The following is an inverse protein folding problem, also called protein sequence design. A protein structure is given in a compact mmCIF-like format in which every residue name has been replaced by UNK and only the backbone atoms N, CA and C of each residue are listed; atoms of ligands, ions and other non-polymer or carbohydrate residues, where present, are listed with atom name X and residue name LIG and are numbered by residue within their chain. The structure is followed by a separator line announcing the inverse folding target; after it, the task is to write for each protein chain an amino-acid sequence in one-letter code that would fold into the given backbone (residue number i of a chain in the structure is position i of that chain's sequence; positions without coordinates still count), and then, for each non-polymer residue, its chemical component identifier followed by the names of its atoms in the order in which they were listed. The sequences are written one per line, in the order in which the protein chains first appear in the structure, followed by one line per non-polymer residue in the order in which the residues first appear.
data_IF_307281148099
#
_entry.id   IF_307281148099
#
_cell.length_a   1.000
_cell.length_b   1.000
_cell.length_c   1.000
_cell.angle_alpha   90.00
_cell.angle_beta   90.00
_cell.angle_gamma   90.00
#
_symmetry.space_group_name_H-M   'P 1'
#
loop_
_entity.id
_entity.type
_entity.pdbx_description
1 polymer ?
#
# COMPACT_ATOMS: atom_id res chain seq x y z
N UNK A 1 2.70 0.78 2.25
CA UNK A 1 3.12 -0.59 2.20
C UNK A 1 4.37 -0.16 2.39
N UNK A 2 5.20 -1.03 3.33
CA UNK A 2 6.68 -1.41 3.10
C UNK A 2 7.35 -2.20 2.29
N UNK A 3 8.90 -1.62 2.12
CA UNK A 3 9.78 -2.75 1.41
C UNK A 3 9.13 -2.53 -0.04
N UNK A 4 7.81 -2.14 -0.85
CA UNK A 4 7.75 -2.22 -1.98
C UNK A 4 6.99 -1.14 -2.33
N UNK A 5 6.76 -0.59 -4.08
CA UNK A 5 6.34 -0.19 -4.42
C UNK A 5 4.65 -0.52 -4.67
N UNK A 6 4.00 0.63 -5.01
CA UNK A 6 2.40 -0.29 -5.51
C UNK A 6 2.10 1.16 -6.65
N UNK A 7 2.00 0.19 -7.81
CA UNK A 7 1.51 0.79 -9.36
C UNK A 7 -0.01 1.35 -9.55
N UNK A 8 -0.11 2.78 -8.85
CA UNK A 8 -1.36 2.49 -8.69
C UNK A 8 -2.46 2.83 -10.48
N UNK A 9 -3.91 1.60 -10.64
CA UNK A 9 -4.37 1.99 -11.79
C UNK A 9 -5.51 3.04 -11.60
N UNK A 10 -4.95 4.37 -12.38
CA UNK A 10 -5.69 5.52 -12.27
C UNK A 10 -6.26 5.55 -13.73
N UNK A 11 -6.08 4.80 -14.97
CA UNK A 11 -6.35 4.74 -16.06
C UNK A 11 -5.42 5.65 -17.07
N UNK A 12 -4.26 6.04 -16.71
CA UNK A 12 -3.23 6.46 -17.39
C UNK A 12 -2.12 5.54 -18.06
N UNK A 13 -1.75 5.76 -19.12
CA UNK A 13 -0.60 4.71 -20.21
C UNK A 13 0.32 4.43 -19.09
N UNK A 14 0.78 4.90 -18.33
CA UNK A 14 1.78 4.85 -17.91
C UNK A 14 1.36 5.13 -15.87
N UNK A 15 1.19 4.14 -15.11
CA UNK A 15 0.97 3.29 -13.82
C UNK A 15 1.74 4.47 -13.15
N UNK A 16 1.43 5.43 -12.13
CA UNK A 16 2.47 6.05 -11.52
C UNK A 16 3.05 4.92 -9.90
N UNK A 17 4.17 4.97 -9.68
CA UNK A 17 5.03 4.32 -8.17
C UNK A 17 4.66 5.32 -6.79
N UNK A 18 3.64 4.53 -6.15
CA UNK A 18 3.50 5.33 -4.92
C UNK A 18 3.98 4.29 -3.66
N UNK A 19 4.88 4.62 -2.43
CA UNK A 19 4.42 3.38 -1.16
C UNK A 19 3.49 3.82 -0.44
N UNK A 20 2.48 5.41 -0.32
CA UNK A 20 1.36 5.41 0.05
C UNK A 20 0.44 6.23 -1.02
N UNK A 21 -0.92 5.70 -0.37
CA UNK A 21 -2.06 6.11 -1.50
C UNK A 21 -3.13 6.57 -0.39
N UNK A 22 -3.70 7.52 -0.85
CA UNK A 22 -4.64 8.53 -0.18
C UNK A 22 -6.37 8.09 -0.74
N UNK A 23 -7.07 7.08 -0.18
CA UNK A 23 -8.11 6.43 -0.15
C UNK A 23 -8.91 7.57 0.70
N UNK A 24 -10.08 8.16 -0.08
CA UNK A 24 -11.11 8.67 0.46
C UNK A 24 -12.42 7.94 0.76
N UNK A 25 -13.47 8.02 2.18
CA UNK A 25 -14.45 7.52 2.39
C UNK A 25 -15.41 6.81 1.47
N UNK A 26 -15.29 5.37 1.36
CA UNK A 26 -16.14 5.16 0.57
C UNK A 26 -15.63 4.56 -0.69
N UNK A 27 -14.44 4.76 -1.20
CA UNK A 27 -13.53 4.97 -2.40
C UNK A 27 -13.08 3.47 -2.59
N UNK A 28 -12.62 3.00 -3.53
CA UNK A 28 -12.10 1.42 -3.36
C UNK A 28 -10.67 1.95 -4.66
N UNK A 29 -9.44 2.17 -4.92
CA UNK A 29 -8.76 2.04 -5.29
C UNK A 29 -7.82 0.70 -5.88
N UNK A 30 -7.63 0.34 -6.74
CA UNK A 30 -7.02 -0.93 -7.37
C UNK A 30 -5.50 -0.28 -7.81
N UNK A 31 -4.06 -1.32 -7.21
CA UNK A 31 -2.86 -1.56 -7.28
C UNK A 31 -2.15 -2.56 -8.00
N UNK A 32 -1.43 -2.78 -8.44
CA UNK A 32 -0.45 -3.76 -9.28
C UNK A 32 0.94 -3.22 -7.90
N UNK A 33 1.21 -4.32 -7.34
CA UNK A 33 2.38 -4.40 -6.68
C UNK A 33 3.37 -5.78 -7.45
N UNK A 34 4.41 -5.44 -7.27
CA UNK A 34 5.95 -6.33 -7.59
C UNK A 34 6.33 -6.80 -6.37
N UNK A 35 6.44 -7.78 -5.77
CA UNK A 35 7.10 -8.40 -4.66
C UNK A 35 8.06 -9.01 -4.90
N UNK A 36 9.44 -7.82 -4.93
CA UNK A 36 10.81 -7.81 -5.07
C UNK A 36 11.62 -8.28 -3.59
N UNK A 37 11.15 -7.49 -2.84
CA UNK A 37 11.40 -8.10 -1.55
C UNK A 37 11.07 -9.10 -0.47
N UNK A 38 11.92 -9.94 -0.41
CA UNK A 38 11.38 -11.03 0.87
C UNK A 38 11.47 -10.61 2.18
N UNK A 39 10.41 -11.13 2.89
CA UNK A 39 10.41 -10.37 4.05
C UNK A 39 8.76 -10.29 4.91
N UNK A 40 8.83 -9.86 6.15
CA UNK A 40 7.44 -9.59 6.89
C UNK A 40 7.38 -7.92 6.68
N UNK A 41 6.28 -7.38 5.94
CA UNK A 41 6.11 -5.92 5.76
C UNK A 41 4.96 -5.41 6.06
N UNK A 42 5.37 -3.89 6.82
CA UNK A 42 4.22 -3.29 7.39
C UNK A 42 3.09 -2.96 6.06
N UNK A 43 1.70 -3.04 6.15
CA UNK A 43 1.00 -2.31 5.60
C UNK A 43 0.03 -1.50 6.81
N UNK A 44 -0.28 -0.78 6.87
CA UNK A 44 -1.17 0.04 7.61
C UNK A 44 -1.53 1.27 7.11
N UNK A 45 -2.62 1.98 7.72
CA UNK A 45 -2.89 3.79 7.57
C UNK A 45 -1.67 4.45 7.90
N UNK A 46 -1.24 5.48 7.43
CA UNK A 46 -0.62 6.70 7.75
C UNK A 46 -0.91 7.63 8.20
N UNK A 47 -2.00 7.37 9.00
CA UNK A 47 -2.45 8.34 10.20
C UNK A 47 -1.90 7.65 11.29
N UNK A 48 -1.39 8.11 12.15
CA UNK A 48 -0.19 7.10 13.15
C UNK A 48 -1.37 6.64 14.31
N UNK A 49 -2.57 7.69 14.86
CA UNK A 49 -3.40 7.25 15.92
C UNK A 49 -4.30 5.98 15.46
N UNK A 50 -4.29 6.13 14.13
CA UNK A 50 -4.77 4.49 13.53
C UNK A 50 -4.31 3.20 13.65
N UNK A 51 -2.96 3.74 13.11
CA UNK A 51 -2.04 2.65 13.08
C UNK A 51 -1.47 2.54 14.23
N UNK A 52 -1.51 3.08 15.64
CA UNK A 52 -1.43 2.69 17.20
C UNK A 52 -2.82 1.73 17.30
N UNK A 53 -4.16 2.33 17.17
CA UNK A 53 -5.16 2.22 17.56
C UNK A 53 -5.72 0.16 16.91
N UNK A 54 -4.78 -0.02 15.70
CA UNK A 54 -4.76 -1.59 14.75
C UNK A 54 -5.28 -1.54 13.67
N UNK A 55 -4.95 0.01 13.33
CA UNK A 55 -5.29 -0.42 11.53
C UNK A 55 -4.17 -0.82 10.99
N UNK A 56 -3.03 -1.96 11.42
CA UNK A 56 -2.26 -2.32 10.98
C UNK A 56 -2.18 -3.77 10.45
N UNK A 57 -1.47 -4.40 9.51
CA UNK A 57 -1.42 -5.58 8.84
C UNK A 57 -0.04 -6.11 8.62
N UNK A 58 0.41 -7.45 8.38
CA UNK A 58 1.82 -7.71 7.71
C UNK A 58 1.42 -8.47 6.68
N UNK A 59 2.25 -7.91 5.77
CA UNK A 59 2.22 -8.84 4.56
C UNK A 59 3.62 -9.32 4.51
N UNK A 60 3.28 -10.92 3.95
CA UNK A 60 4.86 -11.55 3.72
C UNK A 60 5.09 -12.06 2.28
N UNK A 61 6.48 -11.97 2.18
CA UNK A 61 7.12 -12.07 0.79
C UNK A 61 7.85 -13.39 0.84
N UNK A 62 7.78 -14.50 0.76
CA UNK A 62 8.67 -15.65 0.93
C UNK A 62 9.12 -15.92 -0.82
#
# INVERSE_FOLDING_TARGET
LHGMWMQLENGADKLPYKHTLLVKPGEVLSTLITPIEKGDWAFHCHLLYHMEAGMFQVVRVA
#
